data_IF_400751564935
#
_entry.id   IF_400751564935
#
_cell.length_a   1.000
_cell.length_b   1.000
_cell.length_c   1.000
_cell.angle_alpha   90.00
_cell.angle_beta   90.00
_cell.angle_gamma   90.00
#
_symmetry.space_group_name_H-M   'P 1'
#
loop_
_entity.id
_entity.type
_entity.pdbx_description
1 polymer ?
#
# COMPACT_ATOMS: atom_id res chain seq x y z
N UNK A 1 -7.49 3.36 9.13
CA UNK A 1 -7.25 1.92 8.42
C UNK A 1 -8.04 1.17 7.41
N UNK A 2 -7.72 0.50 6.63
CA UNK A 2 -9.03 0.33 5.74
C UNK A 2 -8.42 0.27 3.67
N UNK A 3 -8.97 -0.24 2.93
CA UNK A 3 -8.61 -0.43 1.65
C UNK A 3 -8.89 0.23 0.42
N UNK A 4 -9.66 1.21 0.62
CA UNK A 4 -10.65 2.27 0.38
C UNK A 4 -10.71 3.74 0.59
N UNK A 5 -9.92 4.12 1.74
CA UNK A 5 -10.04 4.91 2.61
C UNK A 5 -11.21 5.95 2.48
N UNK A 6 -12.35 5.15 2.77
CA UNK A 6 -13.85 5.15 2.94
C UNK A 6 -14.25 5.79 3.96
N UNK A 7 -13.51 5.33 5.17
CA UNK A 7 -13.89 5.16 6.48
C UNK A 7 -13.20 6.76 7.30
N UNK A 8 -13.12 7.68 6.82
CA UNK A 8 -12.02 8.52 7.51
C UNK A 8 -13.28 9.36 8.54
N UNK A 9 -12.89 9.99 9.35
CA UNK A 9 -13.46 10.89 10.53
C UNK A 9 -14.08 12.35 9.69
N UNK A 10 -13.73 12.74 8.36
CA UNK A 10 -13.92 13.58 8.06
C UNK A 10 -14.48 13.24 6.04
N UNK A 11 -15.14 11.96 6.31
CA UNK A 11 -15.61 11.50 5.10
C UNK A 11 -14.89 10.78 4.09
N UNK A 12 -15.36 10.61 3.07
CA UNK A 12 -14.12 9.66 2.09
C UNK A 12 -13.58 10.21 0.99
N UNK A 13 -12.43 10.00 1.03
CA UNK A 13 -11.80 10.42 -0.18
C UNK A 13 -12.15 9.87 -1.60
N UNK A 14 -12.77 10.60 -2.55
CA UNK A 14 -12.66 10.53 -3.58
C UNK A 14 -11.37 10.26 -4.46
N UNK A 15 -11.92 9.22 -5.49
CA UNK A 15 -10.64 9.40 -6.85
C UNK A 15 -11.41 10.91 -7.84
N UNK A 16 -10.31 11.27 -8.20
CA UNK A 16 -9.98 12.07 -9.28
C UNK A 16 -11.05 11.60 -10.78
N UNK A 17 -10.37 10.62 -10.71
CA UNK A 17 -11.11 9.93 -11.81
C UNK A 17 -12.79 9.34 -11.79
N UNK A 18 -13.71 10.23 -12.28
CA UNK A 18 -14.89 10.43 -11.57
C UNK A 18 -15.20 10.65 -10.49
N UNK A 19 -15.00 11.89 -10.26
CA UNK A 19 -15.81 12.45 -9.14
C UNK A 19 -16.36 13.27 -9.24
N UNK A 20 -17.18 14.14 -9.22
CA UNK A 20 -18.51 15.18 -9.45
C UNK A 20 -17.79 16.75 -9.32
N UNK A 21 -16.24 16.25 -8.88
CA UNK A 21 -15.37 18.13 -8.88
C UNK A 21 -15.15 18.02 -10.34
N UNK A 22 -14.87 19.15 -11.30
CA UNK A 22 -14.07 18.92 -12.63
C UNK A 22 -13.14 19.38 -12.12
N UNK A 23 -11.81 18.77 -12.78
CA UNK A 23 -11.06 19.62 -13.29
C UNK A 23 -9.81 19.29 -14.59
N UNK A 24 -8.89 20.35 -14.50
CA UNK A 24 -7.89 20.44 -15.93
C UNK A 24 -6.73 20.06 -15.87
N UNK A 25 -5.75 18.97 -16.30
CA UNK A 25 -5.03 18.48 -15.93
C UNK A 25 -4.24 19.54 -17.18
N UNK A 26 -3.24 20.29 -16.73
CA UNK A 26 -2.30 21.27 -18.04
C UNK A 26 -1.45 20.78 -17.63
N UNK A 27 -0.39 20.08 -18.61
CA UNK A 27 1.50 20.17 -18.78
C UNK A 27 1.89 20.82 -19.79
N UNK A 28 2.70 21.55 -19.30
CA UNK A 28 3.74 22.52 -20.31
C UNK A 28 2.59 23.88 -21.23
N UNK A 29 1.60 24.02 -20.39
CA UNK A 29 0.81 25.01 -20.96
C UNK A 29 -0.19 24.43 -21.59
N UNK A 30 -0.52 22.83 -21.72
CA UNK A 30 -1.72 22.22 -22.53
C UNK A 30 -2.41 20.87 -21.90
N UNK A 31 -3.55 21.35 -21.85
CA UNK A 31 -4.90 20.37 -21.12
C UNK A 31 -4.26 19.15 -21.57
N UNK A 32 -4.07 18.60 -20.64
CA UNK A 32 -3.54 16.99 -20.77
C UNK A 32 -5.01 15.84 -20.98
N UNK A 33 -6.04 16.65 -19.96
CA UNK A 33 -6.96 15.79 -19.69
C UNK A 33 -7.57 16.82 -19.05
N UNK A 34 -9.08 16.73 -18.93
CA UNK A 34 -10.09 17.35 -18.81
C UNK A 34 -11.63 16.66 -18.12
N UNK A 35 -12.26 16.68 -16.81
CA UNK A 35 -12.70 16.16 -16.55
C UNK A 35 -14.55 16.90 -16.04
N UNK A 36 -15.28 16.63 -16.94
CA UNK A 36 -16.58 17.31 -16.60
C UNK A 36 -17.08 16.97 -15.60
N UNK A 37 -17.22 17.31 -14.32
CA UNK A 37 -18.16 16.52 -13.31
C UNK A 37 -18.95 15.57 -13.37
N UNK A 38 -19.58 14.73 -12.85
CA UNK A 38 -20.65 13.83 -12.39
C UNK A 38 -21.63 14.61 -12.35
N UNK A 39 -23.30 14.63 -11.75
CA UNK A 39 -24.05 14.99 -11.27
C UNK A 39 -23.82 14.83 -9.99
N UNK A 40 -23.79 15.82 -8.64
CA UNK A 40 -24.19 15.37 -7.38
C UNK A 40 -24.91 14.28 -6.97
N UNK A 41 -24.79 13.38 -6.06
CA UNK A 41 -25.33 11.75 -5.78
C UNK A 41 -25.06 10.75 -6.72
N UNK A 42 -24.33 10.85 -7.89
CA UNK A 42 -24.22 9.83 -8.57
C UNK A 42 -23.43 8.57 -8.00
N UNK A 43 -23.34 7.10 -8.21
CA UNK A 43 -22.17 6.62 -7.24
C UNK A 43 -20.39 7.31 -7.98
N UNK A 44 -19.27 7.21 -7.09
CA UNK A 44 -18.31 7.64 -7.00
C UNK A 44 -16.87 6.36 -6.78
N UNK A 45 -16.16 6.41 -7.78
CA UNK A 45 -14.72 5.87 -7.74
C UNK A 45 -13.68 5.66 -6.62
N UNK A 46 -13.56 4.48 -5.94
CA UNK A 46 -12.76 4.14 -4.76
C UNK A 46 -11.25 4.62 -5.22
N UNK A 47 -10.62 5.47 -4.72
CA UNK A 47 -9.43 6.18 -4.19
C UNK A 47 -8.54 5.18 -4.26
N UNK A 48 -8.65 4.01 -3.41
CA UNK A 48 -7.85 3.23 -2.54
C UNK A 48 -6.96 3.67 -1.62
N UNK A 49 -6.64 2.45 -0.76
CA UNK A 49 -6.08 2.80 0.57
C UNK A 49 -4.94 2.18 1.35
N UNK A 50 -4.52 2.61 2.35
CA UNK A 50 -5.24 3.74 3.28
C UNK A 50 -4.20 5.15 3.25
N UNK A 51 -3.16 5.10 1.65
CA UNK A 51 -3.06 6.42 1.84
C UNK A 51 -3.78 7.43 0.34
N UNK A 52 -4.90 7.29 0.75
CA UNK A 52 -5.56 7.49 -0.51
C UNK A 52 -5.81 8.70 -0.73
N UNK A 53 -5.44 9.82 0.38
CA UNK A 53 -6.01 11.21 0.40
C UNK A 53 -4.50 11.48 -0.29
N UNK A 54 -3.43 11.07 0.46
CA UNK A 54 -1.92 11.12 -0.51
C UNK A 54 -2.01 11.22 -1.75
N UNK A 55 -2.26 9.94 -2.28
CA UNK A 55 -2.23 9.42 -3.96
C UNK A 55 -3.49 10.72 -4.49
N UNK A 56 -4.59 11.08 -4.01
CA UNK A 56 -5.52 11.97 -4.85
C UNK A 56 -4.86 12.99 -4.49
N UNK A 57 -4.47 13.76 -3.12
CA UNK A 57 -3.65 15.16 -3.27
C UNK A 57 -2.34 15.66 -4.58
N UNK A 58 -1.57 14.52 -5.06
CA UNK A 58 -0.87 14.22 -5.65
C UNK A 58 -1.83 13.92 -7.42
N UNK A 59 -2.31 13.01 -7.27
CA UNK A 59 -3.11 13.15 -8.89
C UNK A 59 -3.55 14.38 -9.05
N UNK A 60 -4.63 15.38 -8.23
CA UNK A 60 -5.37 16.43 -8.45
C UNK A 60 -4.63 17.54 -8.54
N UNK A 61 -3.17 17.78 -8.86
CA UNK A 61 -1.69 18.47 -8.45
C UNK A 61 -1.57 19.12 -7.28
N UNK A 62 -2.76 19.43 -6.24
CA UNK A 62 -2.07 20.17 -4.95
C UNK A 62 -0.97 20.01 -4.43
N UNK A 63 -0.83 18.92 -4.07
CA UNK A 63 0.91 18.60 -3.76
C UNK A 63 1.51 18.00 -4.68
N UNK A 64 2.80 18.47 -4.90
CA UNK A 64 3.79 17.64 -5.88
C UNK A 64 4.31 16.36 -5.84
N UNK A 65 4.43 16.16 -4.46
CA UNK A 65 4.61 14.79 -4.19
C UNK A 65 3.86 14.74 -2.52
N UNK A 66 3.83 13.38 -1.89
CA UNK A 66 2.89 13.33 -1.06
C UNK A 66 3.63 11.92 0.12
N UNK A 67 4.17 11.65 1.22
CA UNK A 67 4.32 11.09 1.85
C UNK A 67 2.56 10.24 2.37
N UNK A 68 3.23 8.49 2.61
CA UNK A 68 2.15 7.74 3.01
C UNK A 68 3.06 6.71 3.42
N UNK A 69 1.84 5.93 4.51
CA UNK A 69 2.42 4.65 4.84
C UNK A 69 1.94 3.21 4.37
N UNK A 70 2.97 2.48 3.89
CA UNK A 70 2.64 0.77 3.14
C UNK A 70 2.94 -0.20 4.02
N UNK A 71 2.15 -0.82 4.55
CA UNK A 71 1.46 -2.30 5.38
C UNK A 71 1.98 -3.40 4.23
N UNK A 72 0.74 -3.08 3.72
CA UNK A 72 0.50 -4.47 2.78
C UNK A 72 -0.36 -3.68 1.40
N UNK A 73 -0.07 -2.58 0.53
CA UNK A 73 -0.05 -1.92 -0.08
C UNK A 73 -0.16 -0.91 -0.19
N UNK A 74 -0.72 0.03 0.84
CA UNK A 74 -1.27 0.97 1.21
C UNK A 74 -0.72 2.37 0.54
N UNK A 75 0.57 2.38 0.13
CA UNK A 75 1.11 3.54 -1.01
C UNK A 75 0.69 3.15 -2.44
N UNK A 76 0.97 1.75 -2.70
CA UNK A 76 1.00 1.00 -3.95
C UNK A 76 -0.44 1.12 -4.44
N UNK A 77 -1.39 0.73 -3.99
CA UNK A 77 -2.74 0.54 -4.41
C UNK A 77 -3.27 1.93 -4.50
N UNK A 78 -3.24 3.17 -3.66
CA UNK A 78 -4.18 4.12 -4.20
C UNK A 78 -3.32 4.59 -5.65
N UNK A 79 -2.30 4.61 -5.16
CA UNK A 79 -0.98 5.30 -6.54
C UNK A 79 -1.38 4.55 -7.95
N UNK A 80 -2.03 3.03 -7.74
CA UNK A 80 -2.13 2.55 -9.02
C UNK A 80 -3.86 2.84 -9.60
N UNK A 81 -4.65 3.09 -8.64
CA UNK A 81 -5.91 3.69 -8.72
C UNK A 81 -6.45 4.55 -9.35
N UNK A 82 -5.22 6.08 -8.58
CA UNK A 82 -5.51 7.44 -9.22
C UNK A 82 -4.27 7.80 -9.88
N UNK A 83 -3.94 6.94 -10.87
CA UNK A 83 -2.32 7.19 -12.01
C UNK A 83 -1.56 8.02 -11.63
N UNK A 84 -1.12 7.68 -10.41
CA UNK A 84 0.48 8.52 -9.78
C UNK A 84 1.38 7.28 -9.50
N UNK A 85 2.74 8.00 -9.29
CA UNK A 85 3.53 6.36 -9.01
C UNK A 85 3.73 6.87 -7.74
N UNK A 86 3.68 5.09 -6.92
CA UNK A 86 4.20 4.88 -5.85
C UNK A 86 5.10 4.20 -5.27
N UNK A 87 6.10 4.69 -4.54
CA UNK A 87 7.32 3.85 -4.37
C UNK A 87 7.04 3.59 -2.52
N UNK A 88 7.03 2.06 -2.36
CA UNK A 88 7.30 1.63 -0.96
C UNK A 88 8.82 0.79 -0.67
N UNK A 89 9.91 1.66 -0.49
CA UNK A 89 11.14 1.51 0.21
C UNK A 89 11.48 -0.17 0.29
N UNK A 90 12.33 -0.40 0.30
CA UNK A 90 12.79 -1.77 1.10
C UNK A 90 12.60 -1.11 2.86
N UNK A 91 12.38 -2.17 4.01
CA UNK A 91 11.90 -1.54 5.29
C UNK A 91 13.28 -0.98 5.45
N UNK A 92 13.34 0.32 6.64
CA UNK A 92 14.41 0.48 6.83
C UNK A 92 15.37 1.80 5.99
N UNK A 93 14.89 1.68 4.86
CA UNK A 93 15.36 2.78 4.07
C UNK A 93 15.09 4.44 4.50
N UNK A 94 13.90 4.12 4.92
CA UNK A 94 12.98 5.46 5.22
C UNK A 94 13.22 5.15 6.91
N UNK A 95 12.98 6.57 7.02
CA UNK A 95 12.86 6.46 8.71
C UNK A 95 11.40 6.22 9.13
N UNK A 96 10.90 5.33 10.50
CA UNK A 96 9.75 5.14 10.62
C UNK A 96 9.91 6.50 11.70
N UNK A 97 10.39 6.96 12.72
CA UNK A 97 10.06 7.94 13.61
C UNK A 97 9.40 9.20 12.93
N UNK A 98 8.58 8.92 14.25
CA UNK A 98 7.21 10.23 14.08
C UNK A 98 6.23 9.60 13.16
N UNK A 99 5.64 8.23 12.64
CA UNK A 99 5.24 7.30 12.26
C UNK A 99 4.60 6.55 13.34
N UNK A 100 2.83 6.93 12.68
CA UNK A 100 2.16 6.05 14.08
C UNK A 100 2.41 4.99 13.58
N UNK A 101 2.67 3.49 14.64
CA UNK A 101 2.41 2.18 14.24
C UNK A 101 1.77 1.60 13.79
N UNK A 102 1.16 1.14 12.94
CA UNK A 102 0.49 0.15 12.60
C UNK A 102 0.63 -1.53 12.78
N UNK A 103 1.99 -1.93 11.89
CA UNK A 103 2.45 -3.27 12.29
C UNK A 103 4.14 -3.28 12.03
N UNK A 104 4.21 -2.85 13.20
CA UNK A 104 5.84 -2.84 13.23
C UNK A 104 6.78 -3.41 12.57
N UNK A 105 6.55 -4.39 11.70
CA UNK A 105 7.11 -5.76 11.13
C UNK A 105 7.36 -5.48 9.49
N UNK A 106 6.20 -4.79 9.15
CA UNK A 106 6.01 -4.25 7.84
C UNK A 106 5.42 -3.02 7.72
N UNK A 107 5.49 -1.79 8.39
CA UNK A 107 4.86 -0.64 8.07
C UNK A 107 6.37 0.15 7.62
N UNK A 108 6.22 0.71 6.34
CA UNK A 108 7.17 1.95 5.68
C UNK A 108 7.02 2.79 5.05
N UNK A 109 7.60 3.94 5.55
CA UNK A 109 6.54 5.11 4.44
C UNK A 109 7.28 4.88 3.37
N UNK A 110 6.15 5.76 2.82
CA UNK A 110 6.67 5.66 0.98
C UNK A 110 6.32 6.88 0.80
N UNK A 111 6.49 6.48 -0.93
CA UNK A 111 6.22 7.92 -1.59
C UNK A 111 5.08 8.25 -3.00
N UNK A 112 4.58 8.83 -3.22
CA UNK A 112 3.80 9.27 -4.19
C UNK A 112 3.79 10.49 -5.07
N UNK A 113 3.91 10.36 -5.98
CA UNK A 113 4.55 11.90 -7.31
C UNK A 113 3.72 11.38 -8.77
N UNK A 114 4.19 12.31 -9.69
CA UNK A 114 2.94 12.32 -10.78
C UNK A 114 3.83 11.47 -11.77
N UNK A 115 5.01 11.78 -11.32
CA UNK A 115 6.23 11.43 -12.72
C UNK A 115 7.66 10.43 -11.37
N UNK A 116 8.15 9.29 -12.60
CA UNK A 116 9.42 8.79 -11.70
C UNK A 116 10.23 9.28 -11.32
N UNK A 117 10.60 10.22 -12.35
CA UNK A 117 11.16 11.58 -12.02
C UNK A 117 11.40 12.32 -10.72
N UNK A 118 10.32 12.85 -10.01
CA UNK A 118 9.99 13.58 -9.15
C UNK A 118 10.19 12.75 -8.27
N UNK A 119 9.87 11.26 -8.33
CA UNK A 119 9.72 10.08 -6.91
C UNK A 119 11.52 9.75 -6.87
N UNK A 120 12.35 9.63 -7.79
CA UNK A 120 13.62 9.43 -7.40
C UNK A 120 14.48 10.62 -6.91
N UNK A 121 13.98 12.02 -6.92
CA UNK A 121 14.11 13.13 -6.37
C UNK A 121 13.94 13.36 -5.14
N UNK A 122 12.28 12.87 -4.50
CA UNK A 122 12.20 13.31 -3.21
C UNK A 122 12.99 12.40 -2.37
N UNK A 123 13.08 11.26 -3.57
CA UNK A 123 13.59 10.00 -2.61
C UNK A 123 15.04 9.78 -2.27
N UNK A 124 15.64 10.59 -3.04
CA UNK A 124 17.04 11.40 -2.95
C UNK A 124 17.17 11.84 -1.56
N UNK A 125 16.44 12.75 -1.47
CA UNK A 125 16.38 14.08 -1.09
C UNK A 125 15.85 13.40 0.92
N UNK A 126 15.01 12.16 0.91
CA UNK A 126 14.47 11.85 2.28
C UNK A 126 15.15 10.67 2.67
N UNK A 127 16.09 9.52 2.10
CA UNK A 127 16.77 8.83 2.20
C UNK A 127 17.94 8.88 3.44
N UNK A 128 18.51 7.73 4.36
CA UNK A 128 19.40 8.00 4.60
C UNK A 128 18.98 7.52 6.12
N UNK A 129 20.25 7.16 7.28
CA UNK A 129 19.93 6.42 8.08
C UNK A 129 19.58 7.65 9.21
N UNK A 130 18.32 6.99 9.89
CA UNK A 130 18.01 7.98 11.08
C UNK A 130 18.21 7.17 12.73
N UNK A 131 18.93 8.21 13.54
CA UNK A 131 19.51 7.48 14.66
C UNK A 131 18.12 7.63 15.35
N UNK A 132 17.17 8.08 15.29
CA UNK A 132 15.99 7.93 16.32
C UNK A 132 14.80 6.49 15.72
N UNK A 133 15.12 6.20 15.09
CA UNK A 133 14.68 5.08 14.35
C UNK A 133 15.69 3.97 14.47
N UNK A 134 15.53 3.02 15.42
CA UNK A 134 16.38 1.89 15.65
C UNK A 134 16.37 0.57 14.47
N UNK A 135 15.16 0.47 13.87
CA UNK A 135 15.13 0.39 12.24
C UNK A 135 15.63 0.27 11.21
N UNK A 136 16.10 1.91 11.07
CA UNK A 136 17.05 2.18 9.96
C UNK A 136 17.82 1.72 9.88
N UNK A 137 18.45 1.66 8.30
CA UNK A 137 19.74 0.78 7.67
C UNK A 137 20.45 1.81 7.01
N UNK A 138 21.97 2.32 7.31
CA UNK A 138 22.42 2.80 6.41
C UNK A 138 22.30 1.61 4.91
N UNK A 139 22.38 2.57 3.50
CA UNK A 139 22.33 1.68 2.13
C UNK A 139 22.75 3.02 1.14
N UNK A 140 23.53 2.81 0.35
CA UNK A 140 24.11 3.56 -0.85
C UNK A 140 22.51 4.80 -1.05
N UNK A 141 23.00 5.57 -1.16
CA UNK A 141 22.21 6.87 -1.80
C UNK A 141 21.80 6.46 -3.37
N UNK A 142 20.94 6.36 -3.61
CA UNK A 142 20.33 6.59 -4.89
C UNK A 142 20.40 8.76 -5.23
N UNK A 143 21.64 8.39 -6.42
CA UNK A 143 22.06 9.41 -7.13
C UNK A 143 20.93 9.19 -8.77
N UNK A 144 20.13 10.61 -7.98
CA UNK A 144 19.44 10.91 -9.41
C UNK A 144 20.12 11.01 -11.40
N UNK A 145 21.03 11.74 -10.66
CA UNK A 145 22.05 12.31 -11.98
C UNK A 145 22.99 11.15 -12.26
N UNK A 146 23.33 9.81 -11.57
CA UNK A 146 24.28 8.92 -11.94
C UNK A 146 22.98 7.54 -12.44
N UNK A 147 22.22 8.51 -12.81
CA UNK A 147 21.26 6.93 -13.36
C UNK A 147 21.08 6.91 -15.02
N UNK A 148 21.11 5.80 -15.60
CA UNK A 148 20.94 5.75 -17.26
C UNK A 148 19.24 5.34 -17.25
N UNK A 149 18.73 6.40 -17.66
CA UNK A 149 17.01 5.66 -17.49
C UNK A 149 16.95 6.13 -18.97
N UNK A 150 18.20 5.91 -19.96
CA UNK A 150 17.30 5.71 -21.05
C UNK A 150 17.75 4.22 -21.43
N UNK A 151 18.06 3.00 -21.28
CA UNK A 151 18.64 1.74 -21.29
C UNK A 151 18.31 0.93 -20.48
N UNK A 152 17.12 -0.47 -20.74
CA UNK A 152 17.06 -1.67 -20.36
C UNK A 152 17.47 -2.79 -20.55
N UNK A 153 18.45 -2.02 -21.57
CA UNK A 153 19.46 -3.31 -22.07
C UNK A 153 20.20 -4.16 -21.36
N UNK A 154 20.20 -5.57 -21.39
CA UNK A 154 20.40 -6.28 -20.44
C UNK A 154 19.83 -6.84 -19.00
N UNK A 155 18.98 -5.49 -18.77
CA UNK A 155 17.87 -6.33 -17.43
C UNK A 155 17.12 -7.92 -18.07
N UNK A 156 17.17 -8.34 -16.58
CA UNK A 156 16.39 -9.73 -16.66
C UNK A 156 15.19 -9.49 -15.64
N UNK A 157 14.06 -9.45 -16.37
CA UNK A 157 13.01 -9.11 -15.82
C UNK A 157 11.96 -10.53 -15.66
N UNK A 158 12.02 -11.01 -14.69
CA UNK A 158 10.51 -12.13 -13.77
C UNK A 158 9.26 -11.58 -14.26
N UNK A 159 8.36 -12.74 -14.60
CA UNK A 159 7.62 -12.63 -14.60
C UNK A 159 6.65 -13.63 -14.08
N UNK A 160 6.19 -13.73 -12.52
CA UNK A 160 5.54 -14.85 -11.40
C UNK A 160 4.59 -15.09 -12.55
N UNK A 161 4.72 -16.55 -12.66
CA UNK A 161 3.56 -17.25 -12.80
C UNK A 161 2.29 -17.54 -12.52
N UNK A 162 2.42 -17.44 -10.74
CA UNK A 162 1.23 -17.81 -10.09
C UNK A 162 0.77 -16.24 -9.57
N UNK A 163 0.87 -15.36 -9.89
CA UNK A 163 0.38 -13.96 -10.03
C UNK A 163 -0.54 -13.66 -11.46
N UNK A 164 -0.34 -14.89 -12.36
CA UNK A 164 -1.68 -15.29 -13.00
C UNK A 164 -2.45 -15.89 -12.16
N UNK A 165 -3.97 -14.95 -11.35
CA UNK A 165 -4.65 -15.30 -10.83
C UNK A 165 -6.25 -15.68 -11.23
N UNK A 166 -7.34 -16.07 -10.38
CA UNK A 166 -8.54 -15.94 -10.96
C UNK A 166 -9.17 -14.53 -10.37
N UNK A 167 -9.60 -13.50 -10.56
CA UNK A 167 -10.16 -12.24 -10.81
C UNK A 167 -9.62 -11.34 -10.97
N UNK A 168 -8.38 -11.81 -11.62
CA UNK A 168 -7.70 -10.75 -12.75
C UNK A 168 -8.62 -9.94 -13.84
N UNK A 169 -8.99 -8.74 -14.53
CA UNK A 169 -9.45 -8.37 -15.01
C UNK A 169 -8.60 -8.24 -16.82
N UNK A 170 -8.80 -8.57 -17.95
CA UNK A 170 -8.41 -8.54 -19.02
C UNK A 170 -8.05 -7.73 -19.35
N UNK A 171 -8.03 -6.23 -18.90
CA UNK A 171 -7.66 -4.85 -19.51
C UNK A 171 -6.19 -5.13 -18.58
N UNK A 172 -6.16 -5.42 -17.27
CA UNK A 172 -4.79 -5.74 -16.03
C UNK A 172 -3.97 -6.73 -17.02
N UNK A 173 -4.79 -7.87 -17.36
CA UNK A 173 -3.87 -9.20 -18.44
C UNK A 173 -2.90 -8.60 -19.47
N UNK A 174 -3.97 -7.74 -20.35
CA UNK A 174 -3.67 -6.90 -21.32
C UNK A 174 -2.10 -5.73 -21.34
N UNK A 175 -2.39 -5.09 -20.59
CA UNK A 175 -1.24 -3.61 -19.82
C UNK A 175 -0.20 -4.75 -19.76
N UNK A 176 -0.14 -5.73 -18.76
CA UNK A 176 0.70 -6.62 -18.17
C UNK A 176 1.33 -7.22 -19.58
N UNK A 177 1.16 -7.98 -20.27
CA UNK A 177 1.46 -8.64 -21.15
C UNK A 177 2.20 -7.75 -22.02
N UNK A 178 1.37 -6.59 -22.45
CA UNK A 178 1.88 -5.35 -23.23
C UNK A 178 2.94 -4.60 -22.77
N UNK A 179 3.39 -4.61 -21.50
CA UNK A 179 4.51 -3.84 -20.90
C UNK A 179 5.75 -4.85 -21.19
N UNK A 180 5.57 -6.22 -20.62
CA UNK A 180 6.54 -7.70 -20.80
C UNK A 180 7.31 -7.55 -22.38
N UNK A 181 5.99 -7.06 -23.27
CA UNK A 181 6.59 -7.24 -24.93
C UNK A 181 7.82 -6.20 -25.06
N UNK A 182 6.82 -4.75 -24.47
CA UNK A 182 7.60 -3.24 -24.79
C UNK A 182 9.04 -3.44 -24.15
N UNK A 183 9.38 -4.39 -22.84
CA UNK A 183 10.35 -4.40 -22.43
C UNK A 183 11.77 -5.25 -23.00
N UNK A 184 11.35 -6.42 -23.50
CA UNK A 184 11.50 -7.50 -24.65
C UNK A 184 12.07 -6.44 -25.63
N UNK A 185 11.15 -5.70 -26.48
CA UNK A 185 11.63 -4.99 -27.83
C UNK A 185 11.97 -3.86 -27.65
N UNK A 186 12.69 -3.63 -25.90
CA UNK A 186 13.29 -2.79 -25.85
C UNK A 186 14.94 -3.02 -25.62
N UNK A 187 14.94 -4.41 -25.14
CA UNK A 187 16.40 -5.17 -25.39
C UNK A 187 16.84 -5.71 -23.81
N UNK A 188 15.67 -5.87 -23.15
CA UNK A 188 15.20 -6.92 -21.61
C UNK A 188 15.11 -8.37 -21.85
N UNK A 189 15.78 -8.76 -21.68
CA UNK A 189 15.41 -10.00 -21.15
C UNK A 189 14.23 -10.64 -20.40
N UNK A 190 12.97 -10.69 -20.66
CA UNK A 190 12.01 -11.30 -20.22
C UNK A 190 12.13 -13.37 -20.05
N UNK A 191 11.35 -13.14 -18.76
CA UNK A 191 11.62 -14.84 -18.78
C UNK A 191 10.57 -14.87 -17.58
N UNK A 192 9.84 -16.26 -17.45
CA UNK A 192 8.61 -16.11 -16.41
C UNK A 192 9.73 -16.95 -14.96
N UNK A 193 9.22 -16.70 -13.96
CA UNK A 193 9.87 -17.57 -12.39
C UNK A 193 8.78 -17.68 -11.54
N UNK A 194 8.84 -18.60 -10.79
CA UNK A 194 8.04 -19.27 -10.41
C UNK A 194 8.39 -18.80 -8.42
N UNK A 195 7.64 -18.12 -7.66
CA UNK A 195 6.99 -18.18 -6.59
C UNK A 195 6.14 -19.07 -5.99
N UNK A 196 6.34 -20.72 -5.69
CA UNK A 196 5.15 -21.21 -5.34
C UNK A 196 4.55 -20.83 -4.09
N UNK A 197 4.65 -20.12 -3.33
CA UNK A 197 4.18 -19.87 -1.90
C UNK A 197 3.33 -18.61 -1.70
N UNK A 198 3.10 -18.20 -3.29
CA UNK A 198 2.24 -16.74 -3.53
C UNK A 198 0.78 -17.06 -2.61
N UNK A 199 0.01 -18.00 -3.23
CA UNK A 199 -0.99 -18.25 -2.41
C UNK A 199 -0.94 -18.45 -0.79
N UNK A 200 -0.39 -18.19 -0.04
CA UNK A 200 0.06 -18.28 1.10
C UNK A 200 0.31 -17.05 1.59
N UNK A 201 0.37 -16.42 0.59
CA UNK A 201 1.05 -14.65 1.33
C UNK A 201 -0.09 -13.92 2.05
N UNK A 202 -1.78 -13.88 1.32
CA UNK A 202 -2.52 -13.02 2.13
C UNK A 202 -2.74 -14.03 3.60
N UNK A 203 -3.31 -15.19 3.79
CA UNK A 203 -3.56 -15.97 4.86
C UNK A 203 -1.90 -15.45 6.11
N UNK A 204 -0.96 -15.94 5.60
CA UNK A 204 0.05 -15.57 6.52
C UNK A 204 -0.10 -13.94 7.32
N UNK A 205 -0.47 -12.84 6.14
CA UNK A 205 -0.42 -11.28 6.11
C UNK A 205 -1.69 -11.52 7.16
N UNK A 206 -2.99 -12.03 7.28
CA UNK A 206 -4.46 -12.53 7.75
C UNK A 206 -3.74 -12.64 9.12
N UNK A 207 -2.99 -13.05 9.57
CA UNK A 207 -2.59 -13.63 11.29
C UNK A 207 -1.65 -12.48 11.18
N UNK A 208 -0.55 -12.56 10.59
CA UNK A 208 0.65 -11.55 10.99
C UNK A 208 0.17 -10.03 11.44
N UNK A 209 -0.60 -9.41 10.38
CA UNK A 209 -0.87 -7.86 10.68
C UNK A 209 -2.34 -7.65 11.45
N UNK A 210 -3.45 -8.36 12.32
CA UNK A 210 -4.22 -8.53 13.19
C UNK A 210 -3.30 -8.59 14.14
N UNK A 211 -2.60 -9.23 14.69
CA UNK A 211 -1.10 -9.45 16.11
C UNK A 211 -0.90 -8.62 16.44
N UNK A 212 -0.34 -7.51 15.41
CA UNK A 212 0.55 -6.63 16.25
C UNK A 212 -0.32 -5.36 15.48
N UNK A 213 -1.31 -5.31 15.23
CA UNK A 213 -2.38 -4.36 15.20
C UNK A 213 -3.15 -4.55 16.37
N UNK A 214 -3.26 -5.40 17.51
CA UNK A 214 -3.87 -5.73 18.66
C UNK A 214 -2.91 -4.99 19.53
N UNK A 215 -1.87 -5.27 19.58
CA UNK A 215 -0.40 -4.61 20.48
C UNK A 215 -0.49 -3.46 20.40
N UNK A 216 -0.46 -2.61 19.35
CA UNK A 216 -0.14 -1.34 18.58
C UNK A 216 -1.34 -0.41 19.20
N UNK A 217 -2.14 -0.77 18.99
CA UNK A 217 -3.83 -0.28 19.24
C UNK A 217 -4.14 -0.31 20.82
N UNK A 218 -3.65 -1.19 21.42
CA UNK A 218 -3.76 -1.01 23.01
C UNK A 218 -2.69 0.20 23.64
N UNK A 219 -2.34 1.07 23.29
CA UNK A 219 -1.67 2.53 23.98
C UNK A 219 -3.14 3.64 23.58
N UNK A 220 -4.08 3.15 22.41
CA UNK A 220 -5.51 4.11 22.42
C UNK A 220 -6.56 3.94 23.81
N UNK A 221 -5.98 4.48 24.68
CA UNK A 221 -6.64 4.06 25.89
C UNK A 221 -7.75 5.41 26.60
N UNK A 222 -7.33 6.65 25.51
CA UNK A 222 -7.89 7.86 26.33
C UNK A 222 -7.02 8.33 27.32
N UNK A 223 -6.19 7.65 27.75
CA UNK A 223 -5.03 8.94 28.41
C UNK A 223 -4.69 9.41 28.33
N UNK A 224 -3.35 9.15 27.42
CA UNK A 224 -2.66 9.97 26.60
C UNK A 224 -2.61 9.81 24.98
N UNK A 225 -2.87 8.88 24.42
CA UNK A 225 -3.10 8.64 22.90
C UNK A 225 -4.86 8.95 22.34
N UNK A 226 -5.23 9.72 21.66
CA UNK A 226 -6.17 9.57 20.76
C UNK A 226 -7.92 9.97 21.63
N UNK A 227 -8.76 9.56 21.06
CA UNK A 227 -10.11 10.01 21.63
C UNK A 227 -9.88 9.32 23.58
N UNK A 228 -10.97 10.43 24.44
CA UNK A 228 -11.23 9.41 25.37
C UNK A 228 -12.94 9.79 25.33
N UNK A 229 -13.23 8.25 25.82
CA UNK A 229 -14.72 8.24 26.26
C UNK A 229 -15.05 8.59 27.41
N UNK A 230 -16.61 8.43 27.57
CA UNK A 230 -17.28 8.93 28.94
C UNK A 230 -17.35 7.31 29.48
N UNK A 231 -16.99 7.61 31.22
CA UNK A 231 -17.39 6.20 31.87
C UNK A 231 -17.25 6.85 33.40
N UNK A 232 -18.55 5.68 34.14
CA UNK A 232 -18.56 6.21 35.34
C UNK A 232 -17.43 5.49 36.13
N UNK A 233 -16.67 4.40 35.38
CA UNK A 233 -15.69 4.03 35.86
C UNK A 233 -14.03 3.40 34.71
N UNK A 234 -13.16 3.26 35.21
CA UNK A 234 -12.32 3.18 34.01
C UNK A 234 -12.18 2.11 32.91
N UNK A 235 -12.85 0.91 33.58
CA UNK A 235 -13.14 0.19 32.58
C UNK A 235 -14.24 0.47 31.52
N UNK A 236 -15.58 1.17 31.99
CA UNK A 236 -16.66 1.90 31.20
C UNK A 236 -15.65 2.95 30.28
N UNK A 237 -14.84 3.92 30.72
CA UNK A 237 -14.21 4.93 29.61
C UNK A 237 -13.21 4.43 28.85
N UNK A 238 -12.66 2.89 29.08
CA UNK A 238 -12.03 1.98 28.12
C UNK A 238 -12.71 1.43 26.92
N UNK A 239 -13.71 0.84 27.09
CA UNK A 239 -14.93 0.32 26.67
C UNK A 239 -15.37 1.52 25.81
N UNK A 240 -16.11 2.39 25.87
CA UNK A 240 -16.09 3.95 25.07
C UNK A 240 -15.45 4.55 24.39
N UNK A 241 -14.07 4.31 24.92
CA UNK A 241 -13.20 5.33 24.23
C UNK A 241 -13.07 4.20 23.10
N UNK A 242 -12.51 2.95 23.01
CA UNK A 242 -12.28 1.64 21.77
C UNK A 242 -13.54 1.95 21.33
N UNK A 243 -14.81 1.81 21.84
CA UNK A 243 -15.65 1.62 20.67
C UNK A 243 -16.40 2.96 19.98
N UNK A 244 -15.74 4.15 20.03
CA UNK A 244 -16.46 5.12 19.67
C UNK A 244 -15.54 5.37 18.99
N UNK A 245 -13.62 4.99 19.48
CA UNK A 245 -12.58 5.37 18.78
C UNK A 245 -11.75 5.12 17.65
N UNK A 246 -12.72 3.45 17.58
CA UNK A 246 -12.35 2.56 16.41
C UNK A 246 -13.44 2.53 15.65
N UNK A 247 -13.22 2.19 14.25
CA UNK A 247 -14.16 2.00 13.13
C UNK A 247 -14.19 0.20 13.34
N UNK A 248 -15.33 -0.29 13.04
CA UNK A 248 -15.07 -1.60 12.63
C UNK A 248 -14.37 -2.36 12.05
N UNK A 249 -13.60 -1.95 11.20
CA UNK A 249 -12.39 -2.30 10.44
C UNK A 249 -11.17 -2.68 11.80
N UNK A 250 -10.76 -1.75 12.44
CA UNK A 250 -9.88 -1.43 13.59
C UNK A 250 -10.05 -2.32 15.33
N UNK A 251 -11.79 -2.76 15.30
CA UNK A 251 -12.29 -3.53 16.34
C UNK A 251 -11.88 -4.92 15.49
N UNK A 252 -12.42 -5.33 14.26
CA UNK A 252 -12.26 -6.67 13.88
C UNK A 252 -10.88 -7.44 14.08
N UNK A 253 -9.74 -6.51 13.20
CA UNK A 253 -8.56 -6.42 13.52
C UNK A 253 -7.98 -6.82 15.11
N UNK A 254 -8.16 -6.12 16.26
CA UNK A 254 -7.82 -6.11 17.41
C UNK A 254 -8.36 -7.52 17.77
N UNK A 255 -9.72 -7.82 17.79
CA UNK A 255 -10.60 -9.06 18.21
C UNK A 255 -9.58 -10.48 18.19
N UNK A 256 -9.26 -10.57 16.46
CA UNK A 256 -8.75 -11.47 15.25
C UNK A 256 -7.23 -11.21 15.87
N UNK A 257 -6.29 -10.16 16.24
CA UNK A 257 -4.72 -10.60 16.79
C UNK A 257 -5.13 -11.11 18.00
N UNK A 258 -5.74 -10.53 19.24
CA UNK A 258 -5.70 -10.82 20.21
C UNK A 258 -6.49 -12.95 20.34
N UNK A 259 -7.23 -12.75 19.71
CA UNK A 259 -7.46 -14.57 19.48
C UNK A 259 -6.63 -15.22 19.00
N UNK A 260 -5.47 -14.78 17.66
CA UNK A 260 -4.44 -15.31 17.59
C UNK A 260 -3.45 -15.65 18.35
N UNK A 261 -3.20 -14.38 19.14
CA UNK A 261 -1.93 -14.69 20.45
C UNK A 261 -2.82 -15.57 21.59
N UNK A 262 -3.75 -16.05 21.84
CA UNK A 262 -4.13 -16.81 23.02
C UNK A 262 -3.34 -17.78 23.21
N UNK A 263 -2.29 -17.80 24.37
CA UNK A 263 -1.66 -19.33 24.35
C UNK A 263 -2.03 -20.98 23.98
N UNK A 264 -3.48 -20.62 23.11
CA UNK A 264 -3.63 -22.30 23.14
C UNK A 264 -3.82 -22.09 21.52
N UNK A 265 -3.62 -20.93 20.92
CA UNK A 265 -3.79 -20.70 19.23
C UNK A 265 -2.64 -20.09 18.93
N UNK A 266 -1.53 -19.34 19.55
CA UNK A 266 -0.09 -19.02 19.46
C UNK A 266 0.49 -19.59 18.16
N UNK A 267 1.00 -20.63 18.65
CA UNK A 267 1.86 -21.63 17.97
C UNK A 267 0.91 -22.52 16.51
N UNK A 268 -0.09 -22.34 16.77
CA UNK A 268 -1.28 -22.78 15.18
C UNK A 268 -1.15 -22.15 14.46
N UNK A 269 -1.05 -20.51 14.74
CA UNK A 269 -1.42 -19.50 14.13
C UNK A 269 -0.36 -19.29 13.52
N UNK A 270 0.06 -17.72 14.61
CA UNK A 270 0.81 -16.82 14.51
C UNK A 270 2.53 -17.51 14.14
N UNK A 271 3.14 -18.68 15.09
CA UNK A 271 4.38 -18.86 14.46
C UNK A 271 4.14 -19.45 13.15
N UNK A 272 3.08 -19.82 12.34
CA UNK A 272 3.14 -20.73 11.17
C UNK A 272 3.08 -19.86 10.10
N UNK A 273 2.72 -18.79 10.67
CA UNK A 273 2.41 -17.65 9.87
C UNK A 273 3.90 -16.63 9.48
N UNK A 274 4.52 -16.90 10.34
CA UNK A 274 6.31 -16.46 10.45
C UNK A 274 7.05 -17.55 9.60
N UNK A 275 6.49 -18.95 9.87
CA UNK A 275 7.27 -19.79 8.77
C UNK A 275 7.00 -19.63 7.26
N UNK A 276 5.69 -19.46 7.42
CA UNK A 276 5.11 -19.60 5.80
C UNK A 276 5.71 -17.77 5.15
N UNK A 277 5.65 -16.83 5.95
CA UNK A 277 6.60 -15.58 5.67
C UNK A 277 7.97 -16.23 5.21
N UNK A 278 8.77 -16.73 5.46
CA UNK A 278 10.27 -17.00 5.62
C UNK A 278 10.06 -18.03 3.99
N UNK A 279 9.26 -18.81 3.82
CA UNK A 279 8.89 -19.18 2.98
C UNK A 279 8.85 -18.68 1.69
N UNK A 280 7.92 -17.99 1.90
CA UNK A 280 7.78 -16.70 1.10
C UNK A 280 8.82 -16.04 0.37
N UNK A 281 9.73 -15.60 1.38
CA UNK A 281 11.16 -14.64 1.29
C UNK A 281 12.09 -15.72 0.30
N UNK A 282 11.81 -16.88 1.08
CA UNK A 282 13.35 -17.51 0.21
C UNK A 282 12.73 -18.00 -1.39
N UNK A 283 11.68 -17.63 -1.72
CA UNK A 283 10.94 -17.82 -3.12
C UNK A 283 11.19 -16.70 -3.99
N UNK A 284 11.41 -15.43 -2.95
CA UNK A 284 11.63 -14.28 -3.95
C UNK A 284 13.16 -14.53 -4.32
N UNK A 285 13.96 -14.61 -2.76
CA UNK A 285 15.87 -14.89 -2.91
C UNK A 285 15.97 -15.82 -4.19
N UNK A 286 15.13 -16.95 -4.41
CA UNK A 286 15.61 -17.84 -5.53
C UNK A 286 15.13 -17.05 -7.20
N UNK A 287 14.02 -16.41 -7.21
CA UNK A 287 14.03 -15.65 -8.13
C UNK A 287 15.10 -14.98 -8.81
N UNK A 288 14.97 -13.35 -7.67
CA UNK A 288 16.29 -12.76 -7.49
C UNK A 288 17.67 -13.15 -8.08
N UNK A 289 18.45 -14.90 -7.49
CA UNK A 289 19.33 -15.50 -8.13
C UNK A 289 19.54 -15.28 -9.82
N UNK A 290 18.54 -15.15 -10.50
CA UNK A 290 18.30 -15.36 -11.87
C UNK A 290 18.22 -14.12 -12.75
N UNK A 291 16.66 -13.35 -11.57
CA UNK A 291 16.49 -12.04 -12.09
C UNK A 291 16.70 -10.70 -11.78
N UNK A 292 16.85 -9.52 -12.42
CA UNK A 292 17.51 -8.51 -11.51
C UNK A 292 16.29 -7.66 -11.12
N UNK A 293 14.94 -8.24 -11.65
CA UNK A 293 13.22 -6.91 -11.39
C UNK A 293 12.37 -7.78 -11.56
N UNK A 294 11.21 -7.89 -11.09
CA UNK A 294 9.79 -8.41 -11.17
C UNK A 294 9.09 -7.46 -11.79
N UNK A 295 8.36 -8.21 -12.91
CA UNK A 295 7.12 -6.78 -13.27
C UNK A 295 5.91 -7.96 -12.86
N UNK A 296 5.06 -6.85 -12.20
CA UNK A 296 3.71 -7.52 -11.62
C UNK A 296 2.89 -7.01 -11.69
N UNK A 297 1.10 -6.92 -11.81
CA UNK A 297 0.36 -5.97 -11.76
C UNK A 297 0.36 -5.55 -10.66
N UNK A 298 -0.04 -4.39 -10.05
CA UNK A 298 -0.41 -3.60 -8.84
C UNK A 298 -1.95 -4.28 -8.20
N UNK A 299 -2.95 -4.81 -8.69
CA UNK A 299 -3.78 -4.00 -8.51
C UNK A 299 -4.60 -5.40 -9.90
N UNK A 300 -5.96 -5.94 -9.08
CA UNK A 300 -6.34 -7.12 -10.34
C UNK A 300 -7.78 -6.76 -10.68
N UNK A 301 -8.12 -5.14 -10.69
CA UNK A 301 -8.88 -4.33 -11.40
C UNK A 301 -8.32 -3.28 -11.56
N UNK A 302 -9.74 -2.42 -12.12
CA UNK A 302 -9.40 -1.11 -12.28
C UNK A 302 -10.27 -0.71 -11.19
N UNK A 303 -9.56 0.92 -10.58
CA UNK A 303 -10.55 1.03 -9.31
C UNK A 303 -12.00 0.80 -9.59
N UNK A 304 -12.97 0.41 -8.53
CA UNK A 304 -14.18 -0.07 -8.56
C UNK A 304 -14.83 1.01 -7.90
N UNK A 305 -16.16 1.29 -8.51
CA UNK A 305 -17.32 2.32 -7.99
C UNK A 305 -17.92 1.63 -6.27
N UNK A 306 -18.38 3.00 -5.83
CA UNK A 306 -18.12 2.75 -4.04
C UNK A 306 -19.30 1.69 -3.61
N UNK A 307 -20.19 1.69 -4.59
CA UNK A 307 -21.41 0.50 -4.54
C UNK A 307 -21.23 -0.45 -4.64
N UNK A 308 -19.88 -1.07 -5.50
CA UNK A 308 -19.78 -2.33 -5.53
C UNK A 308 -18.46 -2.63 -4.64
N UNK A 309 -17.54 -1.79 -4.40
CA UNK A 309 -16.50 -1.81 -3.41
C UNK A 309 -17.56 -2.39 -2.11
N UNK A 310 -18.14 -1.56 -1.67
CA UNK A 310 -19.42 -0.99 -0.30
C UNK A 310 -20.01 -2.82 -0.19
N UNK A 311 -20.32 -3.56 -1.13
CA UNK A 311 -20.87 -4.40 -1.02
C UNK A 311 -20.03 -5.70 -0.98
N UNK A 312 -18.48 -6.02 -1.55
CA UNK A 312 -17.32 -6.57 -1.78
C UNK A 312 -16.93 -7.08 0.61
N UNK A 313 -16.87 -7.89 1.13
CA UNK A 313 -17.11 -8.78 2.13
C UNK A 313 -15.42 -8.12 3.19
N UNK A 314 -14.73 -8.07 1.85
CA UNK A 314 -13.75 -7.41 1.86
C UNK A 314 -13.14 -6.04 2.68
N UNK A 315 -13.71 -5.31 3.46
CA UNK A 315 -13.25 -4.12 3.89
C UNK A 315 -12.25 -3.90 4.85
#
# INVERSE_FOLDING_TARGET
MGSGTIDSHVGPTKNIWGSSVPYKLVRDGATVSEHVGREEGGDWVVAGGSSGGSAVSVASGVAGAALGSDTGGSVRIPAAWTGTVGLKPSYGRLSRHGLIPLVNSLDCPGLITRSVRDLATVMEAVQGRDVMDSTSVSSDVIDVDSLDLDSVQNLKIGIPQEFHCEGMSQEILSAWSSMASLLDDAGAKVEAVSLPHTSLAIPAYSVLNPCEVASNMSRYDGLEYGFRGDGAGTEDMFADTRARGFNEVVRGRILAGNYFLLKRNVSKYFEQALKIRRLIMSDYLAAWSRVHLLLTPVTLTQPPLFSTFSSLDNR
#
